data_IF_427999384602
#
_entry.id   IF_427999384602
#
_cell.length_a   1.000
_cell.length_b   1.000
_cell.length_c   1.000
_cell.angle_alpha   90.00
_cell.angle_beta   90.00
_cell.angle_gamma   90.00
#
_symmetry.space_group_name_H-M   'P 1'
#
loop_
_entity.id
_entity.type
_entity.pdbx_description
1 polymer ?
#
# COMPACT_ATOMS: atom_id res chain seq x y z
N UNK A 1 1.88 5.21 -10.34
CA UNK A 1 1.15 4.07 -9.71
C UNK A 1 0.49 4.56 -8.62
N UNK A 2 -0.61 4.77 -8.25
CA UNK A 2 -1.45 4.79 -7.48
C UNK A 2 -1.68 3.91 -6.58
N UNK A 3 -1.64 3.90 -5.02
CA UNK A 3 -1.76 2.67 -4.44
C UNK A 3 -3.36 3.23 -3.23
N UNK A 4 -4.35 3.78 -3.90
CA UNK A 4 -5.56 3.64 -2.92
C UNK A 4 -6.71 3.01 -2.95
N UNK A 5 -7.13 2.53 -2.22
CA UNK A 5 -7.92 1.42 -2.53
C UNK A 5 -9.90 2.36 -2.39
N UNK A 6 -10.76 2.03 -2.93
CA UNK A 6 -11.88 2.27 -2.58
C UNK A 6 -12.39 1.33 -1.10
N UNK A 7 -13.53 2.37 -0.28
CA UNK A 7 -13.67 1.87 0.57
C UNK A 7 -15.10 2.50 0.80
N UNK A 8 -16.35 1.98 0.99
CA UNK A 8 -17.60 2.43 1.38
C UNK A 8 -17.83 2.87 2.84
N UNK A 9 -18.61 3.65 3.25
CA UNK A 9 -19.30 3.88 4.52
C UNK A 9 -20.45 3.92 5.06
N UNK A 10 -20.97 3.56 6.11
CA UNK A 10 -22.39 3.54 6.44
C UNK A 10 -22.52 4.09 7.92
N UNK A 11 -23.61 4.21 7.95
CA UNK A 11 -23.87 4.95 9.26
C UNK A 11 -24.89 3.66 9.67
N UNK A 12 -24.39 3.43 10.64
CA UNK A 12 -25.17 1.94 11.38
C UNK A 12 -26.22 2.49 12.64
N UNK A 13 -27.34 1.50 12.80
CA UNK A 13 -28.28 2.05 13.75
C UNK A 13 -27.85 2.43 15.30
N UNK A 14 -26.36 2.20 15.78
CA UNK A 14 -26.11 2.65 16.83
C UNK A 14 -25.13 3.85 16.68
N UNK A 15 -25.14 4.25 15.58
CA UNK A 15 -24.33 6.07 15.40
C UNK A 15 -22.97 5.76 14.76
N UNK A 16 -22.42 4.36 14.68
CA UNK A 16 -20.85 4.37 14.34
C UNK A 16 -20.95 4.32 12.99
N UNK A 17 -19.84 4.82 12.20
CA UNK A 17 -19.77 4.86 10.90
C UNK A 17 -19.24 3.76 10.78
N UNK A 18 -19.71 2.46 10.13
CA UNK A 18 -19.03 1.66 9.51
C UNK A 18 -18.30 1.39 8.32
N UNK A 19 -16.88 0.91 7.83
CA UNK A 19 -16.33 0.66 7.33
C UNK A 19 -15.94 -0.24 5.90
N UNK A 20 -15.84 -0.35 4.91
CA UNK A 20 -15.56 -1.83 4.18
C UNK A 20 -14.81 -1.30 2.68
N UNK A 21 -14.06 -2.18 2.60
CA UNK A 21 -12.87 -2.57 1.41
C UNK A 21 -13.37 -3.46 0.55
N UNK A 22 -13.81 -2.81 -0.92
CA UNK A 22 -14.40 -4.08 -1.71
C UNK A 22 -13.79 -4.61 -2.19
N UNK A 23 -12.26 -4.36 -2.17
CA UNK A 23 -11.83 -4.99 -3.12
C UNK A 23 -10.54 -5.82 -1.99
N UNK A 24 -11.28 -5.70 -1.13
CA UNK A 24 -10.00 -6.65 0.50
C UNK A 24 -11.04 -6.69 1.18
N UNK A 25 -12.30 -7.83 0.89
CA UNK A 25 -12.83 -8.32 2.24
C UNK A 25 -12.85 -8.47 3.82
N UNK A 26 -11.63 -8.75 4.20
CA UNK A 26 -11.12 -8.85 5.41
C UNK A 26 -10.39 -7.78 6.02
N UNK A 27 -10.71 -6.42 5.41
CA UNK A 27 -10.20 -4.94 5.86
C UNK A 27 -11.35 -3.89 5.62
N UNK A 28 -12.19 -4.49 7.10
CA UNK A 28 -13.18 -3.43 7.76
C UNK A 28 -12.69 -2.67 8.95
N UNK A 29 -14.07 -2.03 9.27
CA UNK A 29 -13.59 -0.90 10.28
C UNK A 29 -14.21 -0.33 11.10
N UNK A 30 -14.59 0.68 11.73
CA UNK A 30 -15.63 1.33 12.27
C UNK A 30 -15.09 2.78 13.30
N UNK A 31 -15.43 3.80 13.06
CA UNK A 31 -15.13 5.27 13.89
C UNK A 31 -16.37 5.92 14.34
N UNK A 32 -16.40 6.63 15.29
CA UNK A 32 -17.67 7.25 15.99
C UNK A 32 -17.90 8.47 14.95
N UNK A 33 -16.88 8.74 14.35
CA UNK A 33 -17.10 10.43 13.15
C UNK A 33 -16.13 9.65 11.45
N UNK A 34 -17.19 10.46 10.92
CA UNK A 34 -16.25 10.30 9.50
C UNK A 34 -14.80 10.75 9.37
N UNK A 35 -14.28 11.54 10.36
CA UNK A 35 -13.13 11.22 9.90
C UNK A 35 -12.23 10.31 11.37
N UNK A 36 -12.85 9.74 11.99
CA UNK A 36 -12.26 8.97 12.73
C UNK A 36 -12.07 6.88 12.19
N UNK A 37 -13.03 7.21 11.30
CA UNK A 37 -13.86 6.17 10.50
C UNK A 37 -12.63 6.38 9.06
N UNK A 38 -12.10 7.92 8.78
CA UNK A 38 -11.09 7.19 7.74
C UNK A 38 -10.16 7.27 8.17
N UNK A 39 -9.68 7.82 9.47
CA UNK A 39 -8.30 7.52 9.63
C UNK A 39 -8.44 5.91 9.72
N UNK A 40 -8.83 5.35 10.86
CA UNK A 40 -9.06 3.59 10.95
C UNK A 40 -9.19 2.87 9.86
N UNK A 41 -9.71 3.33 8.73
CA UNK A 41 -9.78 2.92 7.40
C UNK A 41 -8.18 2.41 6.67
N UNK A 42 -7.87 3.70 6.85
CA UNK A 42 -5.69 4.09 6.15
C UNK A 42 -5.44 2.38 7.04
N UNK A 43 -5.75 3.07 8.67
CA UNK A 43 -4.72 2.39 9.41
C UNK A 43 -4.73 0.25 9.40
N UNK A 44 -6.25 0.43 8.86
CA UNK A 44 -6.79 -1.10 8.42
C UNK A 44 -6.18 -1.63 7.71
N UNK A 45 -5.96 -0.75 6.04
CA UNK A 45 -5.82 -1.31 4.94
C UNK A 45 -4.21 -1.08 5.05
N UNK A 46 -3.41 -0.36 5.80
CA UNK A 46 -2.05 -0.74 6.23
C UNK A 46 -2.18 -1.91 6.57
N UNK A 47 -2.52 -2.49 7.48
CA UNK A 47 -2.57 -3.53 8.58
C UNK A 47 -2.71 -4.75 7.38
N UNK A 48 -3.55 -4.48 7.09
CA UNK A 48 -3.80 -5.84 6.17
C UNK A 48 -3.03 -5.94 4.56
N UNK A 49 -2.72 -5.27 4.27
CA UNK A 49 -1.23 -5.02 2.99
C UNK A 49 -0.15 -5.14 3.43
N UNK A 50 0.01 -4.80 4.67
CA UNK A 50 1.84 -5.35 5.67
C UNK A 50 1.00 -6.81 5.68
N UNK A 51 0.09 -7.63 6.46
CA UNK A 51 -0.14 -8.92 6.72
C UNK A 51 0.31 -9.79 5.08
N UNK A 52 -0.28 -9.59 4.23
CA UNK A 52 -0.28 -9.99 2.89
C UNK A 52 0.97 -9.81 2.02
N UNK A 53 1.42 -8.73 2.27
CA UNK A 53 3.12 -8.29 2.07
C UNK A 53 3.84 -9.72 2.44
N UNK A 54 3.92 -9.80 4.49
CA UNK A 54 4.66 -10.46 4.99
C UNK A 54 4.47 -12.04 4.42
N UNK A 55 3.12 -12.53 4.06
CA UNK A 55 2.80 -13.62 3.87
C UNK A 55 3.25 -14.11 2.30
N UNK A 56 3.47 -12.91 1.43
CA UNK A 56 3.49 -13.10 -0.34
C UNK A 56 2.57 -13.41 -0.54
N UNK A 57 1.21 -12.50 0.12
CA UNK A 57 -0.35 -13.15 -0.70
C UNK A 57 -0.24 -12.56 -1.33
N UNK A 58 -1.17 -12.72 -2.69
CA UNK A 58 -1.83 -12.00 -3.99
C UNK A 58 -2.67 -10.80 -2.95
N UNK A 59 -1.88 -9.84 -3.74
CA UNK A 59 -2.49 -7.97 -3.17
C UNK A 59 -3.07 -8.18 -4.68
N UNK A 60 -4.58 -7.81 -4.33
CA UNK A 60 -5.59 -7.11 -5.49
C UNK A 60 -5.17 -6.13 -6.19
N UNK A 61 -5.54 -5.01 -7.34
CA UNK A 61 -5.34 -3.93 -7.68
C UNK A 61 -6.47 -2.78 -7.24
N UNK A 62 -6.27 -1.88 -6.41
CA UNK A 62 -7.04 -1.19 -6.23
C UNK A 62 -8.03 -0.81 -7.49
N UNK A 63 -9.54 -0.98 -7.32
CA UNK A 63 -10.56 -0.81 -7.91
C UNK A 63 -10.89 0.69 -8.21
N UNK A 64 -11.47 1.25 -9.57
CA UNK A 64 -11.87 2.65 -9.16
C UNK A 64 -12.66 2.96 -8.45
N UNK A 65 -13.18 4.30 -7.71
CA UNK A 65 -13.67 4.69 -6.91
C UNK A 65 -15.27 4.37 -7.48
N UNK A 66 -16.19 3.86 -7.26
CA UNK A 66 -17.71 4.42 -7.71
C UNK A 66 -18.08 5.68 -6.67
N UNK A 67 -19.34 6.10 -7.26
CA UNK A 67 -19.90 7.18 -6.57
C UNK A 67 -20.40 6.75 -5.13
N UNK A 68 -19.86 7.80 -4.32
CA UNK A 68 -20.62 7.69 -2.75
C UNK A 68 -19.31 6.72 -2.04
N UNK A 69 -18.09 6.15 -2.82
CA UNK A 69 -16.85 5.40 -1.76
C UNK A 69 -16.17 6.52 -1.65
N UNK A 70 -14.95 6.41 -0.72
CA UNK A 70 -14.10 7.15 -0.45
C UNK A 70 -12.81 6.43 -0.72
N UNK A 71 -11.67 6.90 -0.65
CA UNK A 71 -10.37 6.20 -0.85
C UNK A 71 -9.23 6.18 0.11
N UNK A 72 -9.00 5.13 0.16
CA UNK A 72 -7.92 5.32 1.59
C UNK A 72 -6.69 5.00 1.04
N UNK A 73 -5.26 5.52 1.41
CA UNK A 73 -4.21 4.96 1.13
C UNK A 73 -3.60 4.70 2.33
N UNK A 74 -2.41 3.34 2.13
CA UNK A 74 -1.88 2.99 3.33
C UNK A 74 -0.77 3.67 3.32
N UNK A 75 -0.12 3.04 4.99
CA UNK A 75 1.07 3.98 5.29
C UNK A 75 2.22 3.69 4.54
N UNK A 76 3.02 5.12 4.60
CA UNK A 76 3.83 5.63 3.67
C UNK A 76 4.90 4.09 3.25
N UNK A 77 5.40 3.09 4.37
CA UNK A 77 6.43 2.44 4.15
C UNK A 77 6.24 1.00 3.36
N UNK A 78 4.52 0.79 3.49
CA UNK A 78 3.29 -0.35 3.03
C UNK A 78 3.62 -0.21 1.51
N UNK A 79 3.05 1.56 1.11
CA UNK A 79 2.73 2.12 0.02
C UNK A 79 4.55 1.87 -0.37
N UNK A 80 5.28 2.66 -0.25
CA UNK A 80 6.64 2.34 -0.95
C UNK A 80 7.00 0.65 -1.20
N UNK A 81 6.41 -0.19 -0.35
CA UNK A 81 6.96 -1.59 -0.78
C UNK A 81 6.09 -2.33 -1.72
N UNK A 82 4.75 -1.76 -1.81
CA UNK A 82 3.66 -2.20 -2.42
C UNK A 82 4.58 -1.58 -3.94
N UNK A 83 5.08 -0.27 -4.25
CA UNK A 83 4.83 0.33 -5.40
C UNK A 83 6.32 -0.67 -5.94
N UNK A 84 7.65 -0.71 -5.14
CA UNK A 84 8.53 -1.32 -5.83
C UNK A 84 8.28 -2.39 -6.26
N UNK A 85 7.49 -3.51 -4.93
CA UNK A 85 6.97 -4.84 -5.68
C UNK A 85 6.56 -5.00 -7.00
N UNK A 86 5.04 -4.03 -7.45
CA UNK A 86 4.59 -4.03 -8.37
C UNK A 86 5.23 -3.18 -9.54
N UNK A 87 6.16 -2.53 -9.15
CA UNK A 87 7.10 -1.77 -10.18
C UNK A 87 8.14 -2.81 -10.74
N UNK A 88 8.71 -3.90 -9.76
CA UNK A 88 9.60 -5.36 -10.39
C UNK A 88 8.84 -5.98 -11.17
N UNK A 89 7.37 -6.12 -11.44
CA UNK A 89 6.75 -7.01 -12.37
C UNK A 89 7.25 -8.57 -12.86
N UNK A 90 7.45 -9.28 -11.36
CA UNK A 90 7.79 -10.37 -11.87
C UNK A 90 9.23 -10.58 -11.96
N UNK A 91 10.37 -9.36 -12.14
CA UNK A 91 11.83 -9.49 -11.88
C UNK A 91 12.58 -10.58 -10.56
N UNK A 92 13.13 -11.25 -10.55
CA UNK A 92 13.74 -11.57 -9.39
C UNK A 92 14.13 -10.28 -8.40
N UNK A 93 14.33 -10.53 -7.32
CA UNK A 93 14.94 -9.64 -6.35
C UNK A 93 16.84 -9.91 -6.32
N UNK A 94 17.04 -11.10 -6.92
CA UNK A 94 18.43 -10.97 -7.74
C UNK A 94 18.67 -10.24 -8.67
N UNK A 95 18.25 -10.19 -9.88
CA UNK A 95 18.18 -9.52 -10.78
C UNK A 95 18.06 -7.40 -10.34
N UNK A 96 17.45 -7.35 -9.52
CA UNK A 96 16.86 -6.06 -8.64
C UNK A 96 18.06 -5.63 -8.22
N UNK A 97 18.96 -6.95 -7.34
CA UNK A 97 20.44 -6.71 -6.58
C UNK A 97 21.37 -6.09 -7.46
N UNK A 98 21.30 -6.73 -8.69
CA UNK A 98 22.72 -6.55 -9.48
C UNK A 98 22.21 -5.24 -10.50
N UNK A 99 21.11 -5.30 -10.14
CA UNK A 99 20.73 -3.71 -11.35
C UNK A 99 20.94 -2.12 -10.30
N UNK A 100 20.16 -2.66 -9.07
CA UNK A 100 21.13 -1.62 -8.08
C UNK A 100 22.44 -1.70 -7.17
N UNK A 101 23.22 -2.73 -7.57
CA UNK A 101 24.59 -2.99 -7.63
C UNK A 101 24.80 -3.17 -5.76
N UNK A 102 23.62 -3.73 -5.21
CA UNK A 102 23.56 -3.97 -3.88
C UNK A 102 23.42 -5.56 -3.52
N UNK A 103 23.33 -5.90 -2.16
CA UNK A 103 23.26 -6.91 -2.05
C UNK A 103 21.32 -7.16 -1.73
N UNK A 104 21.46 -8.56 -2.14
CA UNK A 104 20.18 -9.22 -1.98
C UNK A 104 19.52 -8.95 -0.75
N UNK A 105 19.79 -9.26 0.38
CA UNK A 105 19.40 -8.81 1.48
C UNK A 105 18.83 -7.13 1.65
N UNK A 106 19.41 -6.04 0.78
CA UNK A 106 19.25 -4.66 1.22
C UNK A 106 17.83 -4.84 0.27
N UNK A 107 17.91 -5.41 -0.80
CA UNK A 107 16.94 -5.42 -1.84
C UNK A 107 15.87 -5.91 -1.24
N UNK A 108 15.80 -7.35 -0.70
CA UNK A 108 14.66 -7.89 -0.20
C UNK A 108 14.17 -6.86 1.07
N UNK A 109 14.96 -6.01 1.61
CA UNK A 109 14.40 -5.02 2.89
C UNK A 109 13.57 -4.15 2.06
N UNK A 110 13.11 -3.25 1.22
CA UNK A 110 12.87 -2.65 0.45
C UNK A 110 11.17 -2.94 0.01
N UNK A 111 10.91 -4.34 -0.23
CA UNK A 111 9.50 -4.61 -0.32
C UNK A 111 9.35 -4.82 1.14
N UNK A 112 10.10 -5.13 2.09
CA UNK A 112 9.48 -5.25 3.28
C UNK A 112 8.55 -4.18 3.81
N UNK A 113 7.28 -4.60 4.03
CA UNK A 113 6.13 -3.53 4.85
C UNK A 113 6.73 -3.01 6.66
N UNK A 114 7.82 -3.00 7.09
CA UNK A 114 8.01 -2.73 8.30
C UNK A 114 9.53 -2.12 7.82
N UNK A 115 9.78 -1.72 6.73
CA UNK A 115 10.91 -1.28 6.53
C UNK A 115 10.81 0.29 5.98
N UNK A 116 11.64 1.04 6.85
CA UNK A 116 11.83 3.05 6.29
C UNK A 116 13.01 2.88 4.99
N UNK A 117 12.65 2.98 4.11
CA UNK A 117 13.81 2.98 2.80
C UNK A 117 13.96 4.50 2.74
N UNK A 118 15.26 5.11 2.77
CA UNK A 118 15.43 6.36 2.11
C UNK A 118 15.05 6.65 0.55
N UNK A 119 14.79 8.26 0.35
CA UNK A 119 14.37 8.88 -0.71
C UNK A 119 15.56 8.31 -1.57
N UNK A 120 16.64 8.07 -1.02
CA UNK A 120 17.99 7.71 -1.92
C UNK A 120 18.05 6.06 -2.46
N UNK A 121 16.96 5.18 -1.85
CA UNK A 121 17.47 3.84 -2.05
C UNK A 121 16.37 3.87 -2.68
N UNK A 122 15.00 4.75 -2.87
CA UNK A 122 13.60 4.26 -3.60
C UNK A 122 14.16 4.83 -5.19
N UNK A 123 14.85 6.07 -5.19
CA UNK A 123 15.09 6.93 -6.14
C UNK A 123 15.94 5.65 -7.23
N UNK A 124 17.23 5.08 -6.33
CA UNK A 124 18.01 3.66 -7.10
C UNK A 124 17.22 2.95 -7.78
N UNK A 125 16.34 2.13 -6.54
CA UNK A 125 15.33 0.94 -6.90
C UNK A 125 14.34 1.46 -8.21
N UNK A 126 13.63 2.44 -8.17
CA UNK A 126 12.92 2.87 -8.92
C UNK A 126 13.98 3.52 -10.57
N UNK A 127 15.13 3.59 -10.64
CA UNK A 127 15.64 3.47 -11.80
C UNK A 127 16.39 2.49 -12.36
N UNK A 128 16.35 1.49 -10.97
CA UNK A 128 16.95 0.20 -11.09
C UNK A 128 15.63 -0.41 -12.74
N UNK A 129 14.48 0.04 -11.79
CA UNK A 129 13.21 -0.86 -12.63
C UNK A 129 12.93 -0.07 -14.15
N UNK A 130 13.46 0.62 -14.20
CA UNK A 130 13.37 1.86 -15.30
C UNK A 130 12.11 2.81 -14.98
N UNK A 131 12.00 3.58 -13.75
CA UNK A 131 11.22 3.89 -13.19
C UNK A 131 11.62 5.29 -13.15
N UNK A 132 10.52 6.27 -13.00
CA UNK A 132 11.07 7.44 -12.01
C UNK A 132 10.55 7.53 -10.70
N UNK A 133 11.39 8.30 -9.64
CA UNK A 133 10.85 8.33 -8.22
C UNK A 133 10.03 9.67 -8.36
N UNK A 134 8.43 10.28 -8.27
CA UNK A 134 7.83 10.98 -8.17
C UNK A 134 7.19 11.39 -7.21
N UNK A 135 7.65 12.44 -6.24
CA UNK A 135 6.64 12.82 -5.07
C UNK A 135 5.54 13.94 -5.36
N UNK A 136 4.29 13.50 -4.47
CA UNK A 136 3.64 14.20 -4.73
C UNK A 136 2.51 14.36 -3.55
N UNK A 137 2.33 15.67 -2.70
CA UNK A 137 1.47 16.27 -1.58
C UNK A 137 -0.24 15.99 -1.78
N UNK A 138 -0.62 15.84 -1.26
CA UNK A 138 -1.93 15.52 -1.71
C UNK A 138 -3.47 16.32 -0.11
#
# INVERSE_FOLDING_TARGET
MNIAYPYAVSLEEDGVYFVQFRDLEEAFTQGASLEEAAFNAAEVLTGILAYRLDHNQEIPAPSAAQPGERLATPGVEVQSALLLRQARAGRSLSDLANAMQTSWPAVQRLENPHHWPTLKQLDKAARALGKRLVLSLE
#
